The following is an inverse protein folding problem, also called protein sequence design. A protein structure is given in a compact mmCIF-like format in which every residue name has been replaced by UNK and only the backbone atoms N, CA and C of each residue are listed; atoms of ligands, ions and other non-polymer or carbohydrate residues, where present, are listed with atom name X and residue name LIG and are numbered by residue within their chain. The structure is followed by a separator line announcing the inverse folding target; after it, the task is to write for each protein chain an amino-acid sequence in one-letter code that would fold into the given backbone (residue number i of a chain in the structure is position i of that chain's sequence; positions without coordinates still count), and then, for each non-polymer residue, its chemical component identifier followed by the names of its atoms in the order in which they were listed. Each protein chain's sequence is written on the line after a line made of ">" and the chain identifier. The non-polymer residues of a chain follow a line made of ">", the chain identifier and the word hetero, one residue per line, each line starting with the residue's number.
data_IF_895658479838
#
_entry.id   IF_895658479838
#
_cell.length_a   1.000
_cell.length_b   1.000
_cell.length_c   1.000
_cell.angle_alpha   90.00
_cell.angle_beta   90.00
_cell.angle_gamma   90.00
#
_symmetry.space_group_name_H-M   'P 1'
#
loop_
_entity.id
_entity.type
_entity.pdbx_description
1 polymer ?
#
# COMPACT_ATOMS: atom_id res chain seq x y z
N UNK A 1 -28.47 -38.07 -24.29
CA UNK A 1 -28.27 -36.99 -23.63
C UNK A 1 -27.42 -37.13 -22.41
N UNK A 2 -26.05 -35.58 -22.76
CA UNK A 2 -24.97 -35.52 -21.77
C UNK A 2 -25.56 -34.83 -21.10
N UNK A 3 -25.73 -35.11 -19.27
CA UNK A 3 -25.60 -34.45 -18.21
C UNK A 3 -24.63 -33.33 -18.38
N UNK A 4 -25.41 -32.26 -17.93
CA UNK A 4 -24.66 -30.67 -17.89
C UNK A 4 -24.00 -30.83 -16.35
N UNK A 5 -22.35 -30.74 -16.30
CA UNK A 5 -22.11 -30.76 -14.76
C UNK A 5 -22.53 -29.11 -14.40
N UNK A 6 -22.78 -29.95 -12.87
CA UNK A 6 -23.63 -28.98 -12.05
C UNK A 6 -22.77 -27.69 -11.18
N UNK A 7 -22.41 -27.08 -11.80
CA UNK A 7 -21.59 -25.53 -11.79
C UNK A 7 -21.21 -24.75 -10.43
N UNK A 8 -22.30 -25.29 -9.31
CA UNK A 8 -22.38 -24.16 -8.33
C UNK A 8 -22.43 -25.54 -6.66
N UNK A 9 -21.36 -26.67 -6.99
CA UNK A 9 -21.40 -27.10 -5.48
C UNK A 9 -19.90 -27.28 -5.49
N UNK A 10 -19.25 -27.10 -6.21
CA UNK A 10 -18.02 -27.18 -6.23
C UNK A 10 -16.71 -26.06 -5.27
N UNK A 11 -17.70 -25.12 -5.74
CA UNK A 11 -16.92 -23.91 -5.16
C UNK A 11 -16.58 -23.28 -3.97
N UNK A 12 -17.75 -23.75 -2.87
CA UNK A 12 -18.02 -23.88 -1.42
C UNK A 12 -16.43 -25.31 -0.49
N UNK A 13 -16.44 -26.15 -1.32
CA UNK A 13 -15.52 -27.52 -0.94
C UNK A 13 -14.05 -27.21 -0.93
N UNK A 14 -13.78 -25.78 -1.38
CA UNK A 14 -12.03 -25.86 -1.74
C UNK A 14 -12.19 -24.91 -0.54
N UNK A 15 -13.11 -23.85 -0.18
CA UNK A 15 -12.40 -22.85 1.30
C UNK A 15 -12.14 -23.50 2.57
N UNK A 16 -12.14 -24.84 2.63
CA UNK A 16 -11.54 -24.96 4.28
C UNK A 16 -10.31 -26.38 4.44
N UNK A 17 -9.39 -25.92 4.04
CA UNK A 17 -8.20 -25.71 4.46
C UNK A 17 -7.62 -25.29 5.38
N UNK A 18 -7.50 -25.62 6.88
CA UNK A 18 -7.04 -25.27 7.59
C UNK A 18 -5.56 -24.05 7.63
N UNK A 19 -4.81 -23.81 6.05
CA UNK A 19 -3.73 -22.74 5.69
C UNK A 19 -4.76 -21.52 5.12
N UNK A 20 -5.83 -21.12 4.86
CA UNK A 20 -6.90 -20.32 4.86
C UNK A 20 -6.05 -18.79 5.81
N UNK A 21 -5.69 -17.66 5.88
CA UNK A 21 -5.53 -16.73 5.94
C UNK A 21 -7.25 -16.35 6.99
N UNK A 22 -7.97 -16.91 7.60
CA UNK A 22 -8.59 -16.24 7.95
C UNK A 22 -9.26 -15.34 8.97
N UNK A 23 -7.86 -14.50 9.46
CA UNK A 23 -7.52 -13.87 10.68
C UNK A 23 -6.59 -12.55 9.94
N UNK A 24 -6.93 -11.30 10.45
CA UNK A 24 -6.09 -10.33 9.91
C UNK A 24 -5.82 -9.23 11.14
N UNK A 25 -4.22 -9.10 11.61
CA UNK A 25 -4.57 -7.99 12.60
C UNK A 25 -4.39 -6.99 12.50
N UNK A 26 -5.08 -5.63 12.84
CA UNK A 26 -5.28 -4.60 12.19
C UNK A 26 -5.53 -3.63 13.48
N UNK A 27 -3.79 -2.80 13.86
CA UNK A 27 -3.74 -1.53 14.67
C UNK A 27 -4.88 -0.85 15.15
N UNK A 28 -4.86 -0.37 16.30
CA UNK A 28 -5.32 0.20 16.80
C UNK A 28 -5.47 2.18 16.54
N UNK A 29 -6.56 2.27 15.61
CA UNK A 29 -6.20 4.12 15.12
C UNK A 29 -6.83 5.07 15.84
N UNK A 30 -6.30 5.88 16.41
CA UNK A 30 -6.97 7.05 17.60
C UNK A 30 -8.22 7.32 16.34
N UNK A 31 -9.60 8.09 16.52
CA UNK A 31 -10.32 8.57 16.35
C UNK A 31 -10.22 9.32 15.21
N UNK A 32 -9.34 10.23 15.84
CA UNK A 32 -8.94 11.87 14.77
C UNK A 32 -8.34 11.60 14.06
N UNK A 33 -7.56 10.01 13.00
CA UNK A 33 -6.69 9.96 12.49
C UNK A 33 -7.75 10.17 11.06
N UNK A 34 -7.04 10.30 10.33
CA UNK A 34 -7.63 10.23 8.67
C UNK A 34 -8.24 8.83 8.43
N UNK A 35 -7.81 7.66 8.73
CA UNK A 35 -7.90 6.11 8.30
C UNK A 35 -9.52 6.04 9.08
N UNK A 36 -9.82 6.56 10.10
CA UNK A 36 -11.29 6.53 11.25
C UNK A 36 -11.83 7.48 10.68
N UNK A 37 -11.50 8.67 10.25
CA UNK A 37 -12.77 9.68 9.91
C UNK A 37 -12.89 9.38 8.16
N UNK A 38 -12.22 9.41 7.65
CA UNK A 38 -12.61 9.63 6.06
C UNK A 38 -11.91 10.77 5.84
N UNK A 39 -12.81 10.96 4.31
CA UNK A 39 -12.60 12.43 4.17
C UNK A 39 -14.27 12.41 4.56
N UNK A 40 -14.56 13.84 4.67
CA UNK A 40 -15.91 14.25 5.25
C UNK A 40 -16.40 14.68 4.06
N UNK A 41 -16.59 13.77 2.95
CA UNK A 41 -17.73 13.80 1.85
C UNK A 41 -19.25 14.37 2.12
N UNK A 42 -19.52 13.66 2.90
CA UNK A 42 -21.16 14.05 3.25
C UNK A 42 -22.25 15.48 3.57
N UNK A 43 -20.24 16.45 3.98
CA UNK A 43 -20.97 17.75 4.17
C UNK A 43 -21.08 18.54 2.75
N UNK A 44 -20.42 17.53 1.71
CA UNK A 44 -20.86 18.49 0.40
C UNK A 44 -22.23 18.11 -0.02
N UNK A 45 -23.12 17.74 0.46
CA UNK A 45 -24.48 17.30 0.69
C UNK A 45 -25.36 18.76 0.67
N UNK A 46 -24.71 19.20 1.69
CA UNK A 46 -25.63 20.56 1.97
C UNK A 46 -25.25 21.83 2.27
N UNK A 47 -24.30 22.28 1.09
CA UNK A 47 -23.33 23.35 0.61
C UNK A 47 -23.26 23.17 -0.98
N UNK A 48 -24.10 24.59 -1.28
CA UNK A 48 -24.40 24.86 -2.21
C UNK A 48 -22.66 25.14 -3.23
N UNK A 49 -21.80 25.07 -2.41
CA UNK A 49 -20.83 26.38 -2.95
C UNK A 49 -19.78 25.77 -3.32
N UNK A 50 -19.37 24.18 -3.08
CA UNK A 50 -18.28 23.00 -2.91
C UNK A 50 -18.31 22.15 -4.57
N UNK A 51 -19.55 22.23 -4.93
CA UNK A 51 -19.69 21.71 -6.11
C UNK A 51 -20.39 22.59 -7.36
N UNK A 52 -19.60 22.60 -8.37
CA UNK A 52 -19.86 23.73 -9.16
C UNK A 52 -20.36 22.56 -10.10
N UNK A 53 -21.45 23.33 -11.36
CA UNK A 53 -22.02 21.72 -11.78
C UNK A 53 -21.65 23.00 -13.57
N UNK A 54 -20.81 22.38 -14.05
CA UNK A 54 -20.56 23.08 -15.51
C UNK A 54 -21.60 22.67 -16.97
N UNK A 55 -22.55 23.57 -17.31
CA UNK A 55 -22.99 22.53 -18.27
C UNK A 55 -22.18 22.74 -19.47
N UNK A 56 -21.44 21.52 -20.09
CA UNK A 56 -20.90 21.19 -21.33
C UNK A 56 -21.16 21.75 -22.53
N UNK A 57 -19.82 21.82 -23.60
CA UNK A 57 -19.94 21.97 -24.70
C UNK A 57 -20.88 21.19 -25.25
N UNK A 58 -21.66 21.73 -26.64
CA UNK A 58 -22.79 20.87 -27.24
C UNK A 58 -22.55 19.23 -26.93
N UNK A 59 -20.86 18.46 -27.59
CA UNK A 59 -20.97 17.45 -27.84
C UNK A 59 -20.91 16.17 -26.90
N UNK A 60 -21.38 17.12 -25.29
CA UNK A 60 -21.66 16.73 -23.68
C UNK A 60 -22.97 16.84 -23.25
N UNK A 61 -23.75 17.19 -24.08
CA UNK A 61 -25.04 17.24 -23.93
C UNK A 61 -25.89 16.88 -22.95
N UNK A 62 -26.02 17.04 -21.66
CA UNK A 62 -26.96 15.96 -20.72
C UNK A 62 -26.03 15.34 -19.80
N UNK A 63 -24.85 16.14 -20.08
CA UNK A 63 -23.54 15.44 -19.16
C UNK A 63 -23.52 16.64 -17.88
N UNK A 64 -22.89 16.22 -16.41
CA UNK A 64 -22.46 17.38 -15.83
C UNK A 64 -20.80 17.09 -15.28
N UNK A 65 -20.20 18.33 -15.13
CA UNK A 65 -18.89 18.47 -14.64
C UNK A 65 -19.32 18.80 -13.00
N UNK A 66 -18.56 17.84 -12.28
CA UNK A 66 -18.70 18.63 -10.78
C UNK A 66 -16.77 18.94 -10.27
N UNK A 67 -16.87 19.83 -9.90
CA UNK A 67 -15.38 20.27 -9.50
C UNK A 67 -15.77 20.10 -7.98
N UNK A 68 -14.62 19.40 -7.42
CA UNK A 68 -14.60 19.74 -5.85
C UNK A 68 -13.53 20.15 -5.27
N UNK A 69 -13.75 21.34 -4.72
CA UNK A 69 -12.16 21.72 -3.82
C UNK A 69 -12.40 21.38 -1.88
N UNK A 70 -11.82 20.18 -1.55
CA UNK A 70 -11.05 19.96 -0.39
C UNK A 70 -10.29 20.29 -0.20
N UNK A 71 -9.14 22.01 -0.20
CA UNK A 71 -7.97 21.98 -0.22
C UNK A 71 -8.06 22.84 1.20
N UNK A 72 -6.74 22.85 1.84
CA UNK A 72 -6.52 23.15 3.03
C UNK A 72 -6.83 24.78 3.03
N UNK A 73 -7.10 25.60 3.75
CA UNK A 73 -7.03 27.01 3.65
C UNK A 73 -5.74 27.62 3.50
N UNK A 74 -4.89 26.56 4.36
CA UNK A 74 -3.36 27.04 4.43
C UNK A 74 -2.37 26.89 3.09
N UNK A 75 -3.13 26.42 2.15
CA UNK A 75 -2.39 26.07 0.86
C UNK A 75 -1.54 24.45 0.82
N UNK A 76 -2.08 23.57 2.24
CA UNK A 76 -0.98 22.62 2.38
C UNK A 76 -1.54 21.65 1.38
N UNK A 77 -0.57 20.42 0.80
CA UNK A 77 -1.02 19.33 -0.12
C UNK A 77 -2.14 18.48 1.13
N UNK A 78 -2.63 17.92 0.26
CA UNK A 78 -3.97 17.26 0.74
C UNK A 78 -3.68 15.67 0.52
N UNK A 79 -3.09 15.66 -0.76
CA UNK A 79 -2.31 14.47 -1.10
C UNK A 79 -0.99 14.27 -1.34
N UNK A 80 0.04 12.90 -0.83
CA UNK A 80 0.87 12.97 -1.36
C UNK A 80 1.08 12.36 -2.52
N UNK A 81 1.87 12.74 -3.58
CA UNK A 81 1.63 12.95 -4.97
C UNK A 81 2.24 11.53 -5.27
N UNK A 82 3.49 10.78 -4.35
CA UNK A 82 4.11 9.66 -4.83
C UNK A 82 3.11 8.77 -4.80
N UNK A 83 2.67 8.53 -3.21
CA UNK A 83 1.46 7.54 -2.86
C UNK A 83 0.25 7.57 -3.68
N UNK A 84 -0.14 8.37 -4.25
CA UNK A 84 -0.93 8.74 -5.38
C UNK A 84 -1.12 7.96 -6.31
N UNK A 85 0.53 8.28 -7.27
CA UNK A 85 0.67 7.58 -8.69
C UNK A 85 0.69 6.39 -8.32
N UNK A 86 1.50 5.74 -7.35
CA UNK A 86 1.65 4.22 -7.02
C UNK A 86 0.34 3.58 -6.99
N UNK A 87 -0.65 4.15 -5.84
CA UNK A 87 -1.87 3.94 -6.05
C UNK A 87 -2.47 3.92 -7.22
N UNK A 88 -2.80 4.68 -8.20
CA UNK A 88 -3.35 4.37 -9.68
C UNK A 88 -2.59 4.19 -10.88
N UNK A 89 -1.28 3.51 -10.60
CA UNK A 89 -0.56 2.80 -11.35
C UNK A 89 -0.57 1.22 -11.01
N UNK A 90 -0.55 0.74 -9.70
CA UNK A 90 -0.98 -0.58 -9.38
C UNK A 90 -2.54 -1.15 -9.82
N UNK A 91 -3.51 0.03 -9.65
CA UNK A 91 -4.85 -0.33 -10.07
C UNK A 91 -4.87 0.29 -11.91
N UNK A 92 -4.10 0.74 -12.83
CA UNK A 92 -3.78 1.00 -13.79
C UNK A 92 -5.15 0.01 -14.92
N UNK A 93 -4.96 -1.45 -14.75
CA UNK A 93 -5.95 -2.29 -15.35
C UNK A 93 -7.21 -2.04 -15.30
N UNK A 94 -7.57 -1.41 -14.71
CA UNK A 94 -9.01 -0.99 -14.34
C UNK A 94 -9.67 0.58 -14.84
N UNK A 95 -8.41 1.40 -15.50
CA UNK A 95 -8.67 2.50 -16.24
C UNK A 95 -8.31 2.30 -17.68
N UNK A 96 -9.36 3.25 -18.45
CA UNK A 96 -9.81 3.15 -19.56
C UNK A 96 -8.19 4.08 -20.59
N UNK A 97 -7.52 4.88 -19.93
CA UNK A 97 -6.55 6.18 -19.35
C UNK A 97 -5.94 6.21 -18.15
N UNK A 98 -4.45 6.19 -18.16
CA UNK A 98 -4.42 6.89 -16.74
C UNK A 98 -2.86 7.43 -17.09
N UNK A 99 -2.92 8.53 -16.08
CA UNK A 99 -1.56 9.42 -16.69
C UNK A 99 -1.35 10.28 -14.95
N UNK A 100 -0.04 9.78 -14.55
CA UNK A 100 0.39 10.33 -13.36
C UNK A 100 1.25 11.25 -13.21
N UNK A 101 1.58 12.10 -12.48
CA UNK A 101 3.16 13.02 -12.11
C UNK A 101 2.83 13.35 -10.91
N UNK A 102 3.92 12.84 -10.58
CA UNK A 102 4.32 13.20 -8.81
C UNK A 102 4.79 14.75 -8.54
N UNK A 103 5.77 15.40 -9.46
CA UNK A 103 6.20 15.98 -9.89
C UNK A 103 5.32 17.47 -10.07
N UNK A 104 4.39 17.35 -10.95
CA UNK A 104 3.07 18.09 -10.72
C UNK A 104 2.01 18.19 -10.00
N UNK A 105 2.08 17.13 -9.10
CA UNK A 105 1.22 16.81 -8.15
C UNK A 105 -0.52 16.62 -8.56
N UNK A 106 -0.41 16.06 -10.13
CA UNK A 106 -1.45 15.68 -10.52
C UNK A 106 -1.46 14.13 -11.32
N UNK A 107 -3.13 13.62 -11.11
CA UNK A 107 -3.46 12.22 -11.35
C UNK A 107 -4.70 12.61 -12.55
N UNK A 108 -4.93 11.54 -13.32
CA UNK A 108 -5.73 11.84 -14.43
C UNK A 108 -5.90 10.53 -14.79
N UNK A 109 -7.34 10.05 -14.75
CA UNK A 109 -7.71 8.52 -15.35
C UNK A 109 -8.93 8.79 -15.81
N UNK A 110 -9.38 7.68 -16.60
CA UNK A 110 -10.47 7.70 -17.56
C UNK A 110 -11.14 6.29 -16.61
N UNK A 111 -12.02 6.44 -15.98
CA UNK A 111 -12.43 5.13 -15.07
C UNK A 111 -14.04 5.00 -15.67
N UNK A 112 -14.44 4.12 -16.22
CA UNK A 112 -15.92 3.68 -16.71
C UNK A 112 -16.02 4.65 -17.89
N UNK A 113 -17.30 5.51 -17.53
CA UNK A 113 -17.30 6.58 -18.64
C UNK A 113 -16.88 7.81 -18.15
N UNK A 114 -16.42 8.03 -17.04
CA UNK A 114 -15.64 9.12 -16.23
C UNK A 114 -14.12 9.85 -16.83
N UNK A 115 -14.04 11.18 -16.63
CA UNK A 115 -12.88 11.63 -16.50
C UNK A 115 -12.50 12.35 -15.27
N UNK A 116 -11.59 11.76 -14.52
CA UNK A 116 -11.62 12.17 -13.14
C UNK A 116 -9.75 12.99 -13.19
N UNK A 117 -9.92 14.32 -12.68
CA UNK A 117 -8.56 14.78 -12.52
C UNK A 117 -8.65 15.20 -10.46
N UNK A 118 -7.25 14.75 -10.32
CA UNK A 118 -7.05 14.92 -8.99
C UNK A 118 -5.57 15.43 -9.05
N UNK A 119 -5.78 16.64 -7.86
CA UNK A 119 -5.02 17.79 -7.94
C UNK A 119 -4.47 17.45 -6.16
N UNK A 120 -3.25 17.03 -5.94
CA UNK A 120 -2.41 17.24 -5.04
C UNK A 120 -2.80 17.93 -3.39
N UNK A 121 -3.40 19.32 -4.06
CA UNK A 121 -3.98 20.54 -3.07
C UNK A 121 -5.15 20.25 -2.76
N UNK A 122 -5.95 18.58 -3.40
CA UNK A 122 -7.39 18.60 -2.62
C UNK A 122 -8.69 19.30 -3.84
N UNK A 123 -8.36 19.58 -4.80
CA UNK A 123 -9.01 19.64 -6.38
C UNK A 123 -9.34 18.55 -6.37
N UNK A 124 -10.26 17.86 -7.31
CA UNK A 124 -11.30 17.36 -7.64
C UNK A 124 -11.80 17.73 -9.15
N UNK A 125 -11.68 16.58 -10.13
CA UNK A 125 -12.85 17.25 -11.05
C UNK A 125 -13.48 16.24 -11.60
N UNK A 126 -14.31 15.64 -11.93
CA UNK A 126 -15.51 14.56 -12.44
C UNK A 126 -16.36 15.12 -13.29
N UNK A 127 -15.77 14.39 -14.78
CA UNK A 127 -16.53 14.95 -15.99
C UNK A 127 -17.45 13.87 -16.55
N UNK A 128 -18.35 13.99 -17.57
CA UNK A 128 -19.15 13.17 -17.82
C UNK A 128 -20.26 12.74 -16.89
N UNK A 129 -20.31 13.32 -15.79
CA UNK A 129 -21.16 12.08 -14.91
C UNK A 129 -22.66 12.61 -15.29
N UNK A 130 -23.82 11.85 -14.83
CA UNK A 130 -25.11 11.85 -15.54
C UNK A 130 -25.97 13.20 -14.76
N UNK A 131 -25.84 13.44 -13.51
CA UNK A 131 -26.01 14.57 -12.31
C UNK A 131 -24.99 14.64 -11.32
N UNK A 132 -25.07 15.28 -10.73
CA UNK A 132 -24.78 15.82 -8.79
C UNK A 132 -24.28 14.31 -8.22
N UNK A 133 -25.76 13.40 -7.64
CA UNK A 133 -26.11 12.36 -7.00
C UNK A 133 -24.40 11.21 -7.78
N UNK A 134 -24.75 11.09 -9.44
CA UNK A 134 -23.30 10.48 -9.74
C UNK A 134 -22.30 10.84 -10.11
N UNK A 135 -21.91 12.26 -9.89
CA UNK A 135 -20.66 12.75 -9.39
C UNK A 135 -20.33 12.35 -8.35
N UNK A 136 -21.05 12.59 -7.23
CA UNK A 136 -20.64 12.45 -5.82
C UNK A 136 -20.48 10.82 -5.88
N UNK A 137 -21.37 9.81 -6.02
CA UNK A 137 -20.69 8.38 -6.00
C UNK A 137 -19.37 7.97 -6.71
N UNK A 138 -18.86 8.67 -8.04
CA UNK A 138 -17.56 8.63 -8.01
C UNK A 138 -16.63 9.24 -7.63
N UNK A 139 -16.77 10.03 -6.82
CA UNK A 139 -16.01 10.60 -6.03
C UNK A 139 -15.85 9.96 -4.60
N UNK A 140 -16.77 9.30 -4.29
CA UNK A 140 -16.77 8.44 -2.80
C UNK A 140 -15.81 7.06 -3.30
N UNK A 141 -15.67 6.81 -4.52
CA UNK A 141 -15.38 5.67 -4.94
C UNK A 141 -13.88 5.81 -5.75
N UNK A 142 -13.63 7.00 -5.86
CA UNK A 142 -12.11 7.36 -5.94
C UNK A 142 -11.45 8.12 -4.58
N UNK A 143 -12.25 8.43 -3.71
CA UNK A 143 -11.69 8.70 -2.20
C UNK A 143 -11.06 6.95 -1.98
N UNK A 144 -12.12 6.39 -1.50
CA UNK A 144 -11.34 4.89 -1.37
C UNK A 144 -10.58 4.25 -1.80
N UNK A 145 -10.32 4.36 -3.07
CA UNK A 145 -9.08 4.60 -3.91
C UNK A 145 -7.77 4.99 -2.99
N UNK A 146 -8.15 6.08 -3.08
CA UNK A 146 -6.65 7.11 -3.31
C UNK A 146 -6.54 7.41 -2.11
N UNK A 147 -7.87 6.74 -0.53
CA UNK A 147 -7.27 7.23 0.90
C UNK A 147 -5.87 6.99 1.50
N UNK A 148 -4.95 5.87 0.84
CA UNK A 148 -3.64 5.93 1.63
C UNK A 148 -2.57 7.09 1.26
N UNK A 149 -3.18 7.82 -0.16
CA UNK A 149 -2.68 9.22 -0.17
C UNK A 149 -3.05 10.44 0.42
N UNK A 150 -4.11 10.45 1.00
CA UNK A 150 -4.46 11.42 1.46
C UNK A 150 -3.55 11.75 3.20
N UNK A 151 -2.89 13.14 3.24
CA UNK A 151 -2.36 13.25 4.17
C UNK A 151 -3.19 13.88 5.71
N UNK A 152 -3.28 12.91 6.55
CA UNK A 152 -3.24 13.09 7.58
C UNK A 152 -3.11 14.37 8.39
N UNK A 153 -4.15 15.06 9.06
CA UNK A 153 -4.18 16.20 9.61
C UNK A 153 -3.38 16.40 10.83
N UNK A 154 -3.13 14.97 11.72
CA UNK A 154 -2.95 15.29 13.06
C UNK A 154 -1.73 14.58 13.19
N UNK A 155 -1.45 14.30 11.75
CA UNK A 155 0.38 13.31 12.05
C UNK A 155 1.32 14.51 10.43
N UNK A 156 0.77 15.14 9.73
CA UNK A 156 1.16 15.32 7.74
C UNK A 156 1.71 14.34 7.56
N UNK A 157 1.47 12.87 7.67
CA UNK A 157 1.83 11.58 6.87
C UNK A 157 0.46 11.31 6.22
N UNK A 158 0.98 10.57 4.70
CA UNK A 158 -0.23 10.03 3.95
C UNK A 158 -0.63 8.94 4.85
N UNK A 159 -2.02 8.42 4.86
CA UNK A 159 -2.73 7.40 5.89
C UNK A 159 -2.08 5.97 5.89
N UNK A 160 -1.54 5.51 4.59
CA UNK A 160 -0.85 4.17 4.21
C UNK A 160 0.27 4.36 5.22
N UNK A 161 1.30 5.55 5.71
CA UNK A 161 2.10 5.86 7.16
C UNK A 161 1.66 5.67 8.07
N UNK A 162 0.24 6.05 8.47
CA UNK A 162 -0.90 5.74 9.64
C UNK A 162 -1.00 4.45 10.07
N UNK A 163 -0.72 3.65 9.17
CA UNK A 163 -0.57 2.08 9.55
C UNK A 163 0.10 1.20 9.87
N UNK A 164 1.69 1.63 8.73
CA UNK A 164 2.95 1.23 9.04
C UNK A 164 3.20 1.79 10.87
N UNK A 165 2.41 3.04 10.81
CA UNK A 165 3.33 3.65 12.63
C UNK A 165 4.50 4.26 12.36
N UNK A 166 4.26 4.94 11.10
CA UNK A 166 5.62 6.17 11.37
C UNK A 166 5.02 7.42 11.61
N UNK A 167 4.21 7.13 12.49
CA UNK A 167 3.36 8.71 13.19
C UNK A 167 2.84 7.89 15.16
N UNK A 168 3.41 8.51 15.85
CA UNK A 168 2.98 8.24 17.38
C UNK A 168 1.70 9.29 17.73
N UNK A 169 1.40 9.75 16.34
CA UNK A 169 0.05 10.68 17.24
C UNK A 169 -1.19 9.52 16.71
N UNK A 170 -0.90 9.06 15.51
CA UNK A 170 -2.49 8.29 15.35
C UNK A 170 -2.29 6.97 15.97
N UNK A 171 -1.31 6.61 16.83
CA UNK A 171 -1.63 5.07 17.44
C UNK A 171 -2.76 5.65 18.39
N UNK A 172 -3.20 4.56 18.55
CA UNK A 172 -4.66 3.94 20.01
C UNK A 172 -3.31 3.19 20.61
N UNK A 173 -3.77 3.38 22.01
CA UNK A 173 -3.11 2.46 23.16
C UNK A 173 -4.31 1.24 23.65
N UNK A 174 -5.22 1.32 22.57
CA UNK A 174 -5.73 0.08 22.48
C UNK A 174 -5.32 -1.10 22.19
N UNK A 175 -5.53 -2.16 22.12
CA UNK A 175 -5.29 -3.23 21.80
C UNK A 175 -5.87 -3.64 20.44
N UNK A 176 -5.13 -4.10 19.55
CA UNK A 176 -5.08 -4.06 17.82
C UNK A 176 -6.08 -5.15 17.89
N UNK A 177 -6.79 -4.94 16.89
CA UNK A 177 -8.13 -5.36 16.28
C UNK A 177 -7.67 -6.74 15.06
N UNK A 178 -8.50 -8.03 15.92
CA UNK A 178 -8.66 -9.02 15.67
C UNK A 178 -9.86 -9.33 14.25
N UNK A 179 -9.61 -9.21 12.87
CA UNK A 179 -10.62 -9.09 11.89
C UNK A 179 -10.64 -10.86 11.56
N UNK A 180 -11.78 -11.43 11.61
CA UNK A 180 -12.34 -12.53 10.85
C UNK A 180 -12.40 -12.14 9.03
N UNK A 181 -11.68 -12.52 8.13
CA UNK A 181 -12.11 -12.43 6.63
C UNK A 181 -13.36 -13.07 6.33
N UNK A 182 -13.68 -14.10 6.77
CA UNK A 182 -14.82 -14.83 6.52
C UNK A 182 -15.88 -13.83 6.96
N UNK A 183 -15.87 -12.81 7.70
CA UNK A 183 -17.34 -12.19 8.17
C UNK A 183 -17.59 -11.05 7.21
N UNK A 184 -16.47 -11.10 6.00
CA UNK A 184 -16.76 -10.21 5.07
C UNK A 184 -16.83 -10.60 3.83
N UNK A 185 -17.48 -10.26 2.77
CA UNK A 185 -18.47 -10.99 1.98
C UNK A 185 -17.16 -10.63 0.76
N UNK A 186 -16.69 -9.57 0.90
CA UNK A 186 -15.67 -8.80 -0.23
C UNK A 186 -14.06 -9.74 0.54
N UNK A 187 -14.08 -10.59 1.24
CA UNK A 187 -12.94 -11.12 1.78
C UNK A 187 -11.85 -11.85 1.46
N UNK A 188 -12.82 -12.50 0.15
CA UNK A 188 -11.81 -13.29 -0.78
C UNK A 188 -10.89 -12.26 -1.33
N UNK A 189 -11.11 -10.91 -1.44
CA UNK A 189 -9.64 -10.23 -2.09
C UNK A 189 -9.01 -9.83 -1.13
N UNK A 190 -9.11 -9.96 0.22
CA UNK A 190 -7.99 -9.85 1.28
C UNK A 190 -6.76 -10.65 1.10
N UNK A 191 -7.95 -11.90 0.84
CA UNK A 191 -7.28 -13.45 0.90
C UNK A 191 -6.17 -13.34 -0.37
N UNK A 192 -6.12 -13.00 -1.14
CA UNK A 192 -5.75 -13.48 -2.65
C UNK A 192 -4.66 -12.33 -2.91
N UNK A 193 -4.91 -11.27 -1.90
CA UNK A 193 -4.15 -9.79 -1.51
C UNK A 193 -2.88 -10.48 -0.69
N UNK A 194 -3.12 -11.46 0.26
CA UNK A 194 -2.31 -11.87 1.47
C UNK A 194 -1.42 -12.85 0.16
N UNK A 195 -2.45 -13.45 -0.37
CA UNK A 195 -1.11 -14.80 -0.92
C UNK A 195 -0.39 -14.21 -1.78
N UNK A 196 -0.79 -13.05 -2.50
CA UNK A 196 0.03 -12.29 -3.36
C UNK A 196 1.54 -11.57 -2.94
N UNK A 197 1.44 -10.98 -1.93
CA UNK A 197 2.43 -11.02 -0.75
C UNK A 197 3.35 -12.01 -0.36
N UNK A 198 2.84 -13.21 0.10
CA UNK A 198 3.20 -14.02 0.64
C UNK A 198 4.12 -14.82 -0.90
N UNK A 199 3.78 -14.99 -1.81
CA UNK A 199 4.35 -15.12 -2.80
C UNK A 199 5.72 -14.38 -3.43
N UNK A 200 5.17 -12.89 -3.52
CA UNK A 200 6.20 -11.44 -3.24
C UNK A 200 7.12 -12.20 -2.55
N UNK A 201 7.12 -12.63 -1.01
CA UNK A 201 8.51 -12.82 -0.55
C UNK A 201 9.31 -13.90 -0.35
N UNK A 202 8.32 -14.95 -1.14
CA UNK A 202 8.90 -16.21 -1.10
C UNK A 202 9.67 -16.12 -2.28
N UNK A 203 9.40 -15.08 -3.22
CA UNK A 203 10.78 -14.45 -4.35
C UNK A 203 11.80 -13.87 -3.81
N UNK A 204 11.05 -12.80 -3.22
CA UNK A 204 12.43 -12.07 -2.66
C UNK A 204 13.47 -12.57 -2.20
N UNK A 205 12.93 -13.69 -0.92
CA UNK A 205 14.06 -14.95 -0.14
C UNK A 205 14.91 -15.52 -1.39
N UNK A 206 14.22 -16.01 -2.51
CA UNK A 206 15.02 -16.55 -3.23
C UNK A 206 15.57 -15.99 -4.33
N UNK A 207 15.76 -14.77 -4.18
CA UNK A 207 16.75 -13.93 -4.85
C UNK A 207 17.64 -14.39 -4.34
N UNK A 208 18.36 -14.55 -3.05
CA UNK A 208 19.69 -15.06 -2.22
C UNK A 208 20.22 -16.02 -2.71
N UNK A 209 21.60 -15.70 -2.56
CA UNK A 209 22.93 -16.73 -2.98
C UNK A 209 23.04 -16.71 -4.35
N UNK A 210 22.50 -17.31 -5.60
CA UNK A 210 23.08 -17.27 -7.15
C UNK A 210 23.67 -15.70 -7.71
N UNK A 211 22.55 -14.80 -7.69
CA UNK A 211 22.60 -14.34 -8.45
C UNK A 211 23.55 -13.15 -8.10
N UNK A 212 23.49 -12.91 -6.58
CA UNK A 212 24.35 -11.83 -6.08
C UNK A 212 26.18 -12.50 -6.01
N UNK A 213 26.38 -13.73 -5.84
CA UNK A 213 27.47 -13.89 -5.92
C UNK A 213 28.12 -14.60 -7.28
N UNK A 214 27.38 -14.51 -8.17
CA UNK A 214 27.92 -15.53 -9.46
C UNK A 214 27.09 -14.66 -11.02
N UNK A 215 26.23 -14.22 -10.71
CA UNK A 215 25.85 -13.00 -12.15
C UNK A 215 25.72 -11.75 -11.51
N UNK A 216 26.81 -11.23 -12.04
CA UNK A 216 26.75 -9.48 -11.28
C UNK A 216 25.38 -8.25 -11.78
N UNK A 217 24.48 -8.88 -12.39
CA UNK A 217 23.04 -8.28 -12.84
C UNK A 217 21.84 -8.67 -11.89
N UNK A 218 21.63 -7.81 -11.46
CA UNK A 218 19.76 -7.75 -11.32
C UNK A 218 18.81 -8.81 -12.07
N UNK A 219 18.34 -9.66 -11.34
CA UNK A 219 17.63 -10.79 -11.69
C UNK A 219 16.17 -9.81 -12.63
N UNK A 220 16.19 -9.36 -13.36
CA UNK A 220 14.95 -8.65 -14.36
C UNK A 220 13.64 -9.58 -14.00
N UNK A 221 13.81 -11.06 -14.35
CA UNK A 221 12.59 -11.95 -14.56
C UNK A 221 12.17 -11.75 -12.98
N UNK A 222 12.59 -12.37 -11.87
CA UNK A 222 12.40 -12.28 -10.46
C UNK A 222 12.28 -10.77 -10.03
N UNK A 223 12.19 -9.95 -10.51
CA UNK A 223 12.00 -8.82 -9.96
C UNK A 223 10.35 -7.79 -10.43
N UNK A 224 10.63 -8.33 -12.01
CA UNK A 224 9.17 -8.27 -12.69
C UNK A 224 7.94 -9.35 -11.88
N UNK A 225 8.54 -10.20 -11.68
CA UNK A 225 7.54 -11.36 -10.71
C UNK A 225 7.06 -10.53 -9.40
N UNK A 226 7.96 -9.77 -9.12
CA UNK A 226 7.84 -9.76 -7.35
C UNK A 226 6.89 -8.38 -7.67
N UNK A 227 7.23 -7.61 -8.22
CA UNK A 227 6.26 -6.06 -8.39
C UNK A 227 5.08 -6.25 -8.39
N UNK A 228 4.72 -7.00 -10.11
CA UNK A 228 3.55 -7.85 -10.30
C UNK A 228 2.34 -8.25 -9.26
N UNK A 229 3.65 -9.18 -8.18
CA UNK A 229 2.59 -9.66 -7.32
C UNK A 229 2.03 -8.70 -6.13
N UNK A 230 3.44 -7.95 -5.84
CA UNK A 230 2.99 -6.88 -5.36
C UNK A 230 2.30 -5.97 -5.59
N UNK A 231 1.58 -5.74 -6.81
CA UNK A 231 0.63 -4.31 -7.21
C UNK A 231 -0.47 -5.60 -7.57
N UNK A 232 -0.91 -6.36 -7.67
CA UNK A 232 -1.94 -7.64 -7.40
C UNK A 232 -2.40 -7.72 -5.88
N UNK A 233 -0.96 -7.21 -5.13
CA UNK A 233 -2.33 -7.38 -3.69
C UNK A 233 -2.19 -6.24 -3.45
N UNK A 234 -1.74 -4.92 -4.22
CA UNK A 234 -2.66 -3.20 -3.95
C UNK A 234 -3.86 -3.41 -4.83
N UNK A 235 -3.92 -3.89 -5.87
CA UNK A 235 -5.04 -4.01 -6.57
C UNK A 235 -6.47 -4.92 -6.12
N UNK A 236 -6.00 -5.94 -5.22
CA UNK A 236 -6.84 -6.80 -4.74
C UNK A 236 -7.43 -5.97 -3.16
N UNK A 237 -6.45 -5.13 -2.39
CA UNK A 237 -7.01 -5.17 -1.25
C UNK A 237 -7.39 -3.16 -1.67
N UNK A 238 -7.49 -2.68 -2.89
CA UNK A 238 -8.07 -1.60 -3.67
C UNK A 238 -9.78 -2.09 -3.79
N UNK A 239 -10.08 -3.35 -4.51
CA UNK A 239 -11.01 -3.70 -4.66
C UNK A 239 -11.90 -4.14 -3.50
N UNK A 240 -11.20 -4.34 -2.02
CA UNK A 240 -11.83 -4.62 -1.13
C UNK A 240 -12.31 -3.26 -0.55
N UNK A 241 -11.88 -2.65 -0.53
CA UNK A 241 -11.96 -0.64 -0.24
C UNK A 241 -13.18 -0.22 -1.14
N UNK A 242 -13.42 -0.96 -2.09
CA UNK A 242 -14.29 0.06 -3.41
C UNK A 242 -15.66 -0.64 -2.61
N UNK A 243 -15.70 -1.88 -2.45
CA UNK A 243 -16.98 -2.96 -2.37
C UNK A 243 -17.32 -2.70 -0.55
N UNK A 244 -16.61 -2.34 0.44
CA UNK A 244 -17.01 -2.27 1.68
C UNK A 244 -17.78 -0.76 1.84
N UNK A 245 -18.84 -1.09 2.70
CA UNK A 245 -19.78 0.28 2.98
C UNK A 245 -18.91 1.23 4.05
N UNK A 246 -18.58 0.43 5.52
CA UNK A 246 -18.39 1.09 6.40
C UNK A 246 -16.81 1.53 6.19
N UNK A 247 -16.35 2.93 6.58
CA UNK A 247 -15.30 3.61 6.18
C UNK A 247 -13.99 3.02 7.27
N UNK A 248 -14.62 2.22 8.58
CA UNK A 248 -13.83 1.59 9.55
C UNK A 248 -13.40 0.14 8.86
N UNK A 249 -13.90 0.10 7.91
CA UNK A 249 -13.36 -1.30 7.19
C UNK A 249 -12.18 -0.92 6.42
N UNK A 250 -12.25 0.26 5.93
CA UNK A 250 -11.29 1.01 4.78
C UNK A 250 -9.99 0.39 5.18
N UNK A 251 -9.37 0.53 6.62
CA UNK A 251 -8.33 0.49 6.87
C UNK A 251 -7.77 -0.75 6.91
N UNK A 252 -9.04 -1.74 7.02
CA UNK A 252 -7.88 -3.42 6.58
C UNK A 252 -7.59 -3.56 5.71
N UNK A 253 -8.30 -2.90 3.97
CA UNK A 253 -7.49 -3.11 3.00
C UNK A 253 -6.14 -1.99 2.86
N UNK A 254 -6.32 -0.97 3.76
CA UNK A 254 -5.06 -0.07 3.88
C UNK A 254 -3.63 -1.01 4.54
N UNK A 255 -4.19 -1.42 5.29
CA UNK A 255 -2.69 -2.83 5.78
C UNK A 255 -2.39 -3.41 4.81
N UNK A 256 -3.12 -4.13 3.92
CA UNK A 256 -2.63 -4.90 3.06
C UNK A 256 -1.63 -4.02 1.87
N UNK A 257 -2.16 -2.74 1.22
CA UNK A 257 -1.57 -1.89 0.39
C UNK A 257 -0.09 -1.09 1.18
N UNK A 258 -0.16 -0.80 2.78
CA UNK A 258 0.99 -0.87 3.29
C UNK A 258 1.95 -1.59 3.36
N UNK A 259 2.01 -2.73 3.47
CA UNK A 259 2.89 -3.97 3.73
C UNK A 259 2.99 -4.10 2.09
N UNK A 260 2.24 -4.31 0.93
CA UNK A 260 2.64 -4.64 -0.28
C UNK A 260 3.62 -3.30 -1.05
N UNK A 261 3.77 -2.12 -0.25
CA UNK A 261 4.64 -0.53 -0.55
C UNK A 261 5.86 -1.16 -0.37
N UNK A 262 5.98 -1.40 1.49
CA UNK A 262 7.02 -1.62 2.02
C UNK A 262 7.98 -2.70 1.51
N UNK A 263 6.95 -4.12 1.04
CA UNK A 263 7.70 -4.75 -0.44
C UNK A 263 8.71 -4.16 -1.17
N UNK A 264 7.86 -3.32 -1.86
CA UNK A 264 8.57 -2.74 -2.91
C UNK A 264 9.19 -1.79 -2.85
N UNK A 265 9.34 -1.07 -1.60
CA UNK A 265 10.44 -0.17 -1.23
C UNK A 265 11.74 -1.11 -0.63
N UNK A 266 11.35 -2.14 -0.07
CA UNK A 266 12.48 -3.25 0.12
C UNK A 266 13.37 -3.93 -0.70
N UNK A 267 12.77 -4.17 -1.81
CA UNK A 267 13.15 -4.17 -3.23
C UNK A 267 14.02 -3.72 -4.34
N UNK A 268 13.17 -2.25 -4.40
CA UNK A 268 14.01 -1.12 -4.89
C UNK A 268 14.98 -1.01 -4.19
N UNK A 269 14.92 -0.77 -3.14
CA UNK A 269 16.56 -0.44 -1.59
C UNK A 269 17.62 -1.17 -2.54
N UNK A 270 16.86 -3.17 -2.49
CA UNK A 270 17.96 -4.37 -2.70
C UNK A 270 18.66 -3.91 -4.24
N UNK A 271 17.84 -3.64 -5.25
CA UNK A 271 18.15 -3.41 -6.58
C UNK A 271 19.38 -2.25 -6.47
N UNK A 272 18.88 -1.19 -6.12
CA UNK A 272 20.01 0.05 -6.23
C UNK A 272 21.54 -0.11 -5.39
N UNK A 273 21.64 -1.07 -4.43
CA UNK A 273 22.48 -1.30 -3.90
C UNK A 273 23.47 -2.28 -4.35
N UNK A 274 22.53 -3.26 -5.34
CA UNK A 274 23.34 -3.91 -6.19
C UNK A 274 23.94 -3.10 -7.38
N UNK A 275 22.76 -2.60 -7.94
CA UNK A 275 23.73 -1.55 -8.85
C UNK A 275 25.07 -0.93 -8.51
N UNK A 276 25.37 -0.38 -7.37
CA UNK A 276 26.54 -0.52 -6.93
C UNK A 276 27.53 -1.55 -6.72
N UNK A 277 27.37 -2.21 -7.35
CA UNK A 277 28.20 -3.48 -7.25
C UNK A 277 30.04 -2.71 -7.76
N UNK A 278 30.39 -1.95 -8.48
CA UNK A 278 31.47 -1.53 -8.75
C UNK A 278 32.46 -0.95 -7.95
N UNK A 279 31.23 -0.30 -6.79
CA UNK A 279 32.20 0.25 -5.36
C UNK A 279 32.84 -0.51 -4.32
N UNK A 280 33.93 -0.13 -3.93
CA UNK A 280 34.39 -1.20 -2.76
C UNK A 280 34.20 -1.88 -1.83
N UNK A 281 33.00 -0.98 -1.39
CA UNK A 281 32.19 -0.94 0.07
C UNK A 281 31.88 -2.17 -0.83
N UNK A 282 30.70 -2.24 -1.58
CA UNK A 282 30.22 -3.47 -2.03
C UNK A 282 31.32 -5.22 -2.07
N UNK A 283 32.78 -4.79 -2.64
CA UNK A 283 32.95 -5.74 -2.57
C UNK A 283 33.58 -6.41 -1.55
N UNK A 284 33.93 -5.22 -0.82
CA UNK A 284 34.32 -6.33 0.80
C UNK A 284 33.00 -6.76 1.55
N UNK A 285 32.05 -6.15 1.08
CA UNK A 285 30.62 -6.18 2.22
C UNK A 285 29.91 -7.20 1.52
N UNK A 286 30.13 -7.85 0.31
CA UNK A 286 28.78 -8.61 -0.27
C UNK A 286 27.87 -9.68 0.09
N UNK A 287 28.65 -10.44 1.20
CA UNK A 287 28.34 -11.60 1.98
C UNK A 287 27.14 -10.99 2.80
N UNK A 288 27.96 -9.97 3.64
CA UNK A 288 27.22 -8.97 4.79
C UNK A 288 25.76 -8.52 4.27
N UNK A 289 25.97 -7.97 3.08
CA UNK A 289 24.66 -7.14 2.31
C UNK A 289 23.96 -8.31 2.04
N UNK A 290 23.94 -9.79 1.17
CA UNK A 290 23.49 -10.50 1.09
C UNK A 290 22.74 -11.31 2.05
N UNK A 291 23.10 -11.44 3.32
CA UNK A 291 22.72 -12.15 4.44
C UNK A 291 21.78 -10.61 4.96
N UNK A 292 22.03 -9.19 4.93
CA UNK A 292 21.28 -8.12 5.24
C UNK A 292 19.82 -8.47 4.82
N UNK A 293 19.84 -8.33 3.30
CA UNK A 293 18.26 -8.66 2.91
C UNK A 293 18.14 -9.94 2.97
N UNK A 294 18.46 -10.62 3.32
CA UNK A 294 18.23 -12.13 3.55
C UNK A 294 17.00 -11.57 4.89
N UNK A 295 17.54 -10.86 5.83
CA UNK A 295 17.03 -10.55 7.06
C UNK A 295 15.98 -9.75 6.98
N UNK A 296 15.85 -8.95 6.56
CA UNK A 296 14.77 -7.87 5.91
C UNK A 296 13.34 -8.64 5.75
N UNK A 297 13.74 -9.92 3.81
CA UNK A 297 12.52 -10.36 3.60
C UNK A 297 11.98 -11.37 5.15
N UNK A 298 13.16 -11.83 5.18
CA UNK A 298 12.87 -12.68 6.76
C UNK A 298 11.95 -12.25 7.82
N UNK A 299 12.14 -10.90 7.99
CA UNK A 299 11.41 -9.91 9.00
C UNK A 299 10.16 -9.69 8.12
N UNK A 300 10.25 -9.41 6.86
CA UNK A 300 8.29 -8.58 6.22
C UNK A 300 7.60 -10.36 6.00
N UNK A 301 8.37 -11.44 6.16
CA UNK A 301 7.59 -12.82 6.11
C UNK A 301 7.04 -13.26 7.89
N UNK A 302 7.70 -12.81 8.76
CA UNK A 302 7.01 -12.81 9.92
C UNK A 302 6.33 -12.21 10.21
N UNK A 303 6.14 -10.55 9.98
CA UNK A 303 5.45 -9.76 9.57
C UNK A 303 3.75 -9.74 9.33
N UNK A 304 4.08 -10.29 8.15
CA UNK A 304 2.79 -11.29 7.47
C UNK A 304 1.93 -12.15 8.10
N UNK A 305 3.06 -13.14 8.92
CA UNK A 305 3.13 -14.40 9.71
C UNK A 305 2.10 -13.49 11.18
N UNK A 306 2.62 -12.75 11.77
CA UNK A 306 2.00 -11.90 12.93
C UNK A 306 0.25 -11.53 12.63
N UNK A 307 0.32 -10.69 11.26
CA UNK A 307 -0.64 -10.36 10.47
C UNK A 307 -1.37 -11.47 10.55
N UNK A 308 -1.49 -12.96 10.43
CA UNK A 308 -2.02 -13.98 10.20
C UNK A 308 -3.02 -14.63 11.50
N UNK A 309 -1.70 -15.05 12.70
CA UNK A 309 -1.91 -15.41 13.59
C UNK A 309 -0.86 -15.58 14.59
N UNK A 310 0.04 -15.07 14.41
CA UNK A 310 1.46 -15.52 15.27
C UNK A 310 2.00 -15.03 16.16
N UNK A 311 1.98 -14.31 17.76
CA UNK A 311 2.50 -13.44 18.16
C UNK A 311 4.09 -14.58 18.79
N UNK A 312 4.19 -15.73 18.70
CA UNK A 312 5.01 -15.95 18.65
C UNK A 312 6.38 -15.64 18.11
N UNK A 313 5.92 -14.98 16.90
CA UNK A 313 7.56 -14.63 15.93
C UNK A 313 7.42 -13.11 16.21
N UNK A 314 7.22 -12.67 17.17
CA UNK A 314 7.27 -11.24 17.59
C UNK A 314 8.77 -10.91 18.05
N UNK A 315 9.41 -12.19 18.84
CA UNK A 315 10.93 -12.20 19.31
C UNK A 315 11.56 -12.41 18.43
N UNK A 316 11.15 -13.24 17.29
CA UNK A 316 12.28 -13.74 16.26
C UNK A 316 12.43 -12.44 15.22
N UNK A 317 11.19 -11.50 14.90
CA UNK A 317 11.40 -10.37 14.81
C UNK A 317 12.48 -9.28 15.21
N UNK A 318 12.10 -9.32 16.32
CA UNK A 318 12.82 -8.48 17.37
C UNK A 318 14.43 -9.01 17.70
N UNK A 319 14.89 -9.89 17.27
CA UNK A 319 15.89 -10.59 16.98
C UNK A 319 16.68 -10.47 15.90
N UNK A 320 15.90 -10.57 14.79
CA UNK A 320 16.14 -10.21 13.38
C UNK A 320 16.90 -8.79 13.13
N UNK A 321 15.88 -7.52 13.99
CA UNK A 321 16.20 -6.71 13.84
C UNK A 321 17.23 -6.16 14.45
N UNK A 322 17.63 -6.39 15.71
CA UNK A 322 19.17 -6.33 16.21
C UNK A 322 20.41 -7.32 15.53
N UNK A 323 19.56 -8.48 14.99
CA UNK A 323 21.04 -8.60 13.83
C UNK A 323 20.82 -7.88 12.69
N UNK A 324 20.29 -7.23 11.71
CA UNK A 324 20.14 -6.23 11.08
C UNK A 324 20.79 -4.86 11.29
N UNK A 325 21.08 -4.35 12.55
CA UNK A 325 21.49 -3.21 12.78
C UNK A 325 22.81 -3.52 13.48
N UNK A 326 23.48 -5.23 13.57
CA UNK A 326 24.84 -5.66 13.72
C UNK A 326 25.74 -5.27 12.48
N UNK A 327 24.53 -5.87 11.56
CA UNK A 327 25.31 -5.96 10.17
C UNK A 327 25.32 -4.51 9.55
N UNK A 328 24.51 -3.98 9.43
CA UNK A 328 24.57 -2.27 9.27
C UNK A 328 26.25 -1.84 9.74
N UNK A 329 25.85 -1.95 11.00
CA UNK A 329 27.36 -1.20 11.96
C UNK A 329 28.76 -1.98 11.68
N UNK A 330 28.92 -3.15 11.43
CA UNK A 330 29.21 -3.58 10.79
C UNK A 330 30.38 -2.99 9.57
N UNK A 331 29.08 -3.20 8.73
CA UNK A 331 29.44 -2.38 7.23
C UNK A 331 29.98 -0.86 7.38
N UNK A 332 29.31 -0.16 8.02
CA UNK A 332 29.98 1.19 8.80
C UNK A 332 31.31 1.38 8.61
N UNK A 333 31.58 0.26 9.72
CA UNK A 333 32.96 0.16 10.68
C UNK A 333 33.78 -0.18 9.26
N UNK A 334 33.65 -0.65 8.13
CA UNK A 334 34.50 -0.52 6.89
C UNK A 334 34.75 0.13 6.26
N UNK A 335 34.10 1.21 6.02
CA UNK A 335 34.13 2.22 5.48
C UNK A 335 33.53 3.50 5.15
N UNK A 336 33.30 5.15 4.77
CA UNK A 336 32.76 6.08 4.51
C UNK A 336 32.46 6.79 3.47
N UNK A 337 31.77 6.12 2.48
CA UNK A 337 31.33 6.53 1.52
C UNK A 337 29.73 6.94 1.49
N UNK A 338 29.59 8.29 1.00
CA UNK A 338 28.19 8.80 1.07
C UNK A 338 27.16 8.13 0.27
N UNK A 339 27.12 7.84 -0.58
CA UNK A 339 26.29 7.15 -1.83
C UNK A 339 25.97 5.73 -1.22
N UNK A 340 26.94 5.36 -0.86
CA UNK A 340 26.43 3.93 0.19
C UNK A 340 25.53 4.01 1.46
N UNK A 341 26.12 5.33 2.15
CA UNK A 341 25.65 5.78 3.42
C UNK A 341 24.17 6.18 3.40
N UNK A 342 23.43 6.83 2.06
CA UNK A 342 21.99 7.09 2.09
C UNK A 342 21.44 5.69 1.77
N UNK A 343 21.64 4.83 1.09
CA UNK A 343 20.66 3.38 1.42
C UNK A 343 21.20 2.73 2.10
N UNK A 344 21.87 2.74 3.30
CA UNK A 344 22.62 2.14 4.92
C UNK A 344 21.10 2.99 5.33
N UNK A 345 21.16 4.17 5.89
CA UNK A 345 20.07 4.91 6.14
C UNK A 345 18.75 4.85 5.95
N UNK A 346 17.86 4.42 4.80
CA UNK A 346 16.79 3.82 4.13
C UNK A 346 16.64 2.64 4.83
N UNK A 347 17.51 1.66 5.20
CA UNK A 347 17.35 0.10 5.16
C UNK A 347 17.09 0.36 6.89
N UNK A 348 17.82 1.46 7.76
CA UNK A 348 17.78 1.68 9.09
C UNK A 348 16.32 1.97 9.41
N UNK A 349 15.69 3.14 8.27
CA UNK A 349 14.70 3.43 8.58
C UNK A 349 13.86 2.31 8.30
N UNK A 350 13.86 1.76 7.76
CA UNK A 350 12.89 0.46 6.83
C UNK A 350 12.84 -0.47 8.13
N UNK A 351 14.01 -0.54 8.62
CA UNK A 351 13.95 -1.40 10.17
C UNK A 351 13.21 -0.92 11.25
N UNK A 352 13.75 0.25 11.78
CA UNK A 352 12.69 0.91 12.77
C UNK A 352 11.56 1.00 12.34
N UNK A 353 11.35 1.05 11.33
CA UNK A 353 9.26 1.21 10.71
C UNK A 353 8.81 -0.04 11.51
N UNK A 354 9.30 -1.20 10.90
CA UNK A 354 9.05 -2.46 11.45
C UNK A 354 9.43 -2.89 12.33
N UNK A 355 10.23 -2.05 13.57
CA UNK A 355 10.01 -2.29 15.07
C UNK A 355 9.26 -1.24 16.07
N UNK A 356 8.67 -0.75 15.32
CA UNK A 356 7.44 0.78 16.27
C UNK A 356 6.34 -0.65 15.10
N UNK A 357 6.27 -1.15 14.07
CA UNK A 357 4.92 -1.66 13.73
C UNK A 357 4.42 -2.78 15.12
N UNK A 358 5.86 -3.38 15.25
CA UNK A 358 6.00 -4.65 16.23
C UNK A 358 5.18 -4.55 17.35
N UNK A 359 5.63 -3.04 18.38
CA UNK A 359 5.36 -2.26 19.51
C UNK A 359 3.86 -2.10 19.35
N UNK A 360 3.25 -1.94 18.55
CA UNK A 360 1.64 -1.52 18.28
C UNK A 360 1.31 -2.96 18.64
N UNK A 361 1.23 -4.19 18.09
CA UNK A 361 0.88 -5.16 18.11
C UNK A 361 1.00 -5.89 19.30
N UNK A 362 1.61 -5.51 19.76
CA UNK A 362 1.86 -6.12 21.28
C UNK A 362 1.56 -5.07 22.25
N UNK A 363 0.91 -4.24 22.24
CA UNK A 363 -0.08 -3.26 22.93
C UNK A 363 -1.07 -3.89 22.85
#
# INVERSE_FOLDING_TARGET
>A
MKKKPNLKTDFLGILMNEKNPNRLIIPSIEEDCILSKGLETEELEETSDEIVEISPCASERGKVMAEVDLSQKEGKPLLDSNVLCFLLEAYKDHFAEMKCSSRLGIGRVMWKAYRIYMYQKGKFKIRFAHNREDAIKMLNSIERIILSSIICKKCEKPAIECILNKCESCASNNSPQIIKLENFFNGPFLVRGIEAIEEAIREGLQINHKSLLEKESWPSEINGKIKRRLHEAVEYSMNFCLETSENENLKIGIVLIALAKKNLSLLEEEQAVIEMKESEIWRKNKETIGELFKLLWKINEDMLKICKRDKQNIENIQNRIAEVRNKINKIRKNEKEIDFEENLERIEKETRNSEEFIKKIKM
#
